data_IF_337501833037
#
_entry.id   IF_337501833037
#
_cell.length_a   1.000
_cell.length_b   1.000
_cell.length_c   1.000
_cell.angle_alpha   90.00
_cell.angle_beta   90.00
_cell.angle_gamma   90.00
#
_symmetry.space_group_name_H-M   'P 1'
#
loop_
_entity.id
_entity.type
_entity.pdbx_description
1 polymer ?
#
# COMPACT_ATOMS: atom_id res chain seq x y z
N UNK A 1 -28.86 -10.02 3.40
CA UNK A 1 -27.32 -10.28 3.12
C UNK A 1 -26.47 -10.55 4.53
N UNK A 2 -26.03 -11.59 4.38
CA UNK A 2 -25.07 -12.06 5.67
C UNK A 2 -23.98 -11.09 5.82
N UNK A 3 -23.78 -10.82 7.21
CA UNK A 3 -22.78 -10.11 7.72
C UNK A 3 -21.81 -10.82 8.84
N UNK A 4 -20.64 -10.92 8.52
CA UNK A 4 -19.35 -11.60 8.96
C UNK A 4 -18.47 -10.20 9.54
N UNK A 5 -18.35 -10.52 10.71
CA UNK A 5 -17.82 -9.45 11.74
C UNK A 5 -16.48 -10.16 12.30
N UNK A 6 -15.36 -9.95 12.40
CA UNK A 6 -14.36 -10.43 12.96
C UNK A 6 -13.12 -10.00 12.43
N UNK A 7 -11.94 -10.05 12.93
CA UNK A 7 -10.38 -10.04 13.04
C UNK A 7 -9.76 -10.79 11.73
N UNK A 8 -9.57 -9.92 10.70
CA UNK A 8 -9.16 -10.51 9.47
C UNK A 8 -7.36 -11.39 9.83
N UNK A 9 -7.12 -12.82 9.63
CA UNK A 9 -6.06 -13.50 9.71
C UNK A 9 -5.32 -13.48 8.27
N UNK A 10 -5.71 -13.63 7.75
CA UNK A 10 -5.00 -14.08 5.96
C UNK A 10 -6.50 -14.30 5.05
N UNK A 11 -5.36 -13.42 3.86
CA UNK A 11 -6.36 -13.42 2.42
C UNK A 11 -5.61 -14.13 1.31
N UNK A 12 -5.89 -14.54 0.25
CA UNK A 12 -5.51 -15.43 -0.87
C UNK A 12 -5.87 -14.42 -2.09
N UNK A 13 -4.92 -14.70 -2.73
CA UNK A 13 -5.15 -14.12 -4.60
C UNK A 13 -6.76 -14.23 -4.96
N UNK A 14 -7.48 -15.08 -4.23
CA UNK A 14 -8.91 -15.44 -5.00
C UNK A 14 -10.08 -14.79 -4.11
N UNK A 15 -9.49 -14.11 -2.65
CA UNK A 15 -9.91 -13.26 -1.82
C UNK A 15 -10.81 -14.20 -0.77
N UNK A 16 -10.10 -15.65 -0.99
CA UNK A 16 -10.84 -16.19 0.58
C UNK A 16 -10.56 -15.56 1.18
N UNK A 17 -11.17 -15.58 2.81
CA UNK A 17 -10.52 -14.56 3.75
C UNK A 17 -11.08 -15.72 4.91
N UNK A 18 -9.89 -15.29 5.52
CA UNK A 18 -9.77 -16.28 7.15
C UNK A 18 -10.23 -15.19 7.94
N UNK A 19 -11.42 -15.61 8.72
CA UNK A 19 -11.29 -14.33 9.72
C UNK A 19 -11.32 -15.28 11.68
N UNK A 20 -10.62 -14.50 12.89
CA UNK A 20 -10.91 -15.30 13.85
C UNK A 20 -12.22 -14.37 14.63
N UNK A 21 -12.62 -14.78 15.84
CA UNK A 21 -13.42 -14.18 16.81
C UNK A 21 -14.77 -13.52 16.01
N UNK A 22 -14.90 -14.50 15.19
CA UNK A 22 -16.14 -13.86 13.94
C UNK A 22 -17.54 -13.94 14.95
N UNK A 23 -18.79 -12.94 14.73
CA UNK A 23 -19.49 -12.47 15.02
C UNK A 23 -20.59 -12.73 13.69
N UNK A 24 -21.29 -13.56 13.00
CA UNK A 24 -21.91 -14.00 11.93
C UNK A 24 -23.47 -13.26 11.97
N UNK A 25 -24.37 -12.09 11.44
CA UNK A 25 -25.52 -11.71 11.50
C UNK A 25 -26.60 -12.24 10.14
N UNK A 26 -27.33 -13.00 10.45
CA UNK A 26 -28.36 -13.22 9.76
C UNK A 26 -28.76 -12.53 8.63
N UNK A 27 -29.62 -12.90 7.68
CA UNK A 27 -30.01 -11.64 6.51
C UNK A 27 -31.06 -10.45 6.62
N UNK A 28 -31.65 -10.86 7.78
CA UNK A 28 -32.68 -10.50 8.49
C UNK A 28 -32.17 -9.82 10.15
N UNK A 29 -30.88 -9.59 10.41
CA UNK A 29 -30.76 -9.04 11.42
C UNK A 29 -31.07 -9.65 12.80
N UNK A 30 -31.96 -10.75 12.32
CA UNK A 30 -32.28 -11.52 13.97
C UNK A 30 -31.60 -12.25 15.00
N UNK A 31 -30.59 -12.75 14.47
CA UNK A 31 -29.78 -13.66 14.31
C UNK A 31 -28.60 -13.92 14.40
N UNK A 32 -27.90 -14.36 15.64
CA UNK A 32 -26.43 -13.92 15.36
C UNK A 32 -25.92 -15.01 16.06
N UNK A 33 -24.84 -15.48 15.44
CA UNK A 33 -23.95 -16.40 15.77
C UNK A 33 -22.06 -16.40 15.97
N UNK A 34 -21.76 -16.69 17.16
CA UNK A 34 -20.38 -16.51 17.17
C UNK A 34 -19.24 -17.90 16.91
N UNK A 35 -18.27 -18.10 16.09
CA UNK A 35 -17.32 -18.78 15.70
C UNK A 35 -16.16 -18.62 16.56
N UNK A 36 -15.18 -19.00 16.25
CA UNK A 36 -13.73 -18.77 16.76
C UNK A 36 -13.18 -18.39 15.46
N UNK A 37 -13.65 -19.45 14.44
CA UNK A 37 -12.56 -19.19 13.07
C UNK A 37 -14.04 -19.32 12.36
N UNK A 38 -13.77 -18.36 10.83
CA UNK A 38 -14.44 -18.76 9.86
C UNK A 38 -13.73 -18.34 8.55
N UNK A 39 -14.21 -19.05 7.18
CA UNK A 39 -13.65 -18.93 6.30
C UNK A 39 -14.47 -18.80 5.04
N UNK A 40 -14.62 -17.68 4.42
CA UNK A 40 -15.58 -16.78 3.38
C UNK A 40 -14.58 -17.39 1.94
N UNK A 41 -15.49 -17.48 1.52
CA UNK A 41 -15.33 -18.16 -0.20
C UNK A 41 -15.28 -16.28 -0.98
N UNK A 42 -14.14 -15.92 -1.70
CA UNK A 42 -14.31 -14.87 -2.35
C UNK A 42 -15.00 -13.87 -3.37
N UNK A 43 -15.61 -15.01 -3.60
CA UNK A 43 -16.88 -15.16 -4.72
C UNK A 43 -17.83 -14.45 -4.19
N UNK A 44 -18.28 -14.79 -2.48
CA UNK A 44 -19.59 -14.43 -2.26
C UNK A 44 -19.49 -13.20 -1.25
N UNK A 45 -18.66 -12.57 -1.42
CA UNK A 45 -17.99 -11.02 -1.04
C UNK A 45 -18.67 -9.97 -2.14
N UNK A 46 -19.31 -9.44 -1.37
CA UNK A 46 -20.19 -8.09 -1.59
C UNK A 46 -19.16 -6.51 -1.68
N UNK A 47 -18.75 -7.01 -0.49
CA UNK A 47 -18.19 -5.56 0.09
C UNK A 47 -17.70 -5.51 1.29
N UNK A 48 -16.46 -5.24 1.62
CA UNK A 48 -15.96 -4.94 3.00
C UNK A 48 -15.76 -3.75 3.91
N UNK A 49 -15.86 -3.99 5.09
CA UNK A 49 -15.43 -2.83 6.08
C UNK A 49 -14.43 -2.69 6.45
N UNK A 50 -13.57 -1.57 6.33
CA UNK A 50 -12.22 -1.43 6.92
C UNK A 50 -12.28 -0.47 7.83
N UNK A 51 -11.27 -0.20 8.81
CA UNK A 51 -11.25 0.98 9.57
C UNK A 51 -10.52 1.77 8.48
N UNK A 52 -10.81 2.90 8.96
CA UNK A 52 -10.13 4.56 7.91
C UNK A 52 -8.37 4.67 8.75
N UNK A 53 -7.99 3.88 9.34
CA UNK A 53 -6.91 4.24 9.65
C UNK A 53 -6.40 3.13 8.92
N UNK A 54 -6.49 1.73 8.42
CA UNK A 54 -5.77 1.23 7.25
C UNK A 54 -6.38 1.57 6.36
N UNK A 55 -6.62 1.93 5.88
CA UNK A 55 -6.46 2.88 4.51
C UNK A 55 -5.92 3.53 4.63
N UNK A 56 -6.03 4.49 5.71
CA UNK A 56 -4.41 6.25 5.76
C UNK A 56 -3.00 4.99 5.67
N UNK A 57 -2.77 4.10 6.53
CA UNK A 57 -1.80 3.33 6.63
C UNK A 57 -1.17 3.01 5.34
N UNK A 58 -1.92 2.46 4.54
CA UNK A 58 -1.84 2.08 2.99
C UNK A 58 -1.62 3.44 2.21
N UNK A 59 -1.84 4.56 2.09
CA UNK A 59 -1.92 5.51 1.63
C UNK A 59 -0.70 6.48 2.11
N UNK A 60 -0.28 6.37 3.34
CA UNK A 60 0.96 6.75 3.63
C UNK A 60 1.84 5.70 3.43
N UNK A 61 1.96 4.12 3.76
CA UNK A 61 3.43 3.49 2.74
C UNK A 61 3.34 3.49 1.43
N UNK A 62 2.57 3.80 0.27
CA UNK A 62 2.51 4.04 -0.90
C UNK A 62 3.40 5.27 -1.13
N UNK A 63 3.16 6.26 -0.39
CA UNK A 63 3.43 7.62 -0.25
C UNK A 63 5.50 7.45 -0.01
N UNK A 64 5.06 6.25 0.85
CA UNK A 64 6.84 6.59 1.51
C UNK A 64 7.21 5.96 0.09
N UNK A 65 6.87 4.96 -0.17
CA UNK A 65 7.60 4.03 -1.33
C UNK A 65 7.73 5.25 -2.65
N UNK A 66 6.80 5.95 -2.83
CA UNK A 66 6.85 7.31 -3.62
C UNK A 66 8.25 8.15 -3.64
N UNK A 67 8.43 8.59 -2.52
CA UNK A 67 8.92 9.39 -1.87
C UNK A 67 10.63 8.88 -2.10
N UNK A 68 10.66 7.60 -1.11
CA UNK A 68 12.11 6.94 -1.94
C UNK A 68 12.89 6.59 -3.02
N UNK A 69 11.66 6.82 -4.06
CA UNK A 69 11.81 6.79 -5.93
C UNK A 69 12.70 7.83 -5.75
N UNK A 70 11.76 9.03 -5.55
CA UNK A 70 11.57 10.55 -5.96
C UNK A 70 13.08 10.94 -5.23
N UNK A 71 12.98 10.15 -4.29
CA UNK A 71 14.62 10.96 -3.81
C UNK A 71 15.94 10.29 -4.20
N UNK A 72 16.05 9.22 -4.54
CA UNK A 72 16.33 7.88 -5.64
C UNK A 72 16.53 8.76 -7.00
N UNK A 73 16.40 9.25 -7.75
CA UNK A 73 15.65 10.22 -8.84
C UNK A 73 16.77 11.69 -8.87
N UNK A 74 16.25 12.21 -7.55
CA UNK A 74 16.93 13.57 -7.29
C UNK A 74 18.45 13.44 -7.21
N UNK A 75 18.52 12.48 -6.40
CA UNK A 75 20.49 12.09 -6.40
C UNK A 75 20.57 11.41 -7.53
N UNK A 76 20.39 10.71 -8.31
CA UNK A 76 20.47 10.44 -9.88
C UNK A 76 20.87 11.99 -10.67
N UNK A 77 19.67 12.86 -10.38
CA UNK A 77 20.07 13.96 -11.43
C UNK A 77 21.24 15.12 -10.76
N UNK A 78 21.43 15.46 -9.30
CA UNK A 78 22.41 15.83 -8.86
C UNK A 78 23.58 15.13 -9.33
N UNK A 79 23.81 14.24 -9.73
CA UNK A 79 24.98 13.26 -10.21
C UNK A 79 25.44 13.96 -11.30
N UNK A 80 24.26 14.10 -11.89
CA UNK A 80 24.95 14.51 -13.53
C UNK A 80 24.84 15.49 -13.61
N UNK A 81 24.10 16.97 -12.87
CA UNK A 81 24.54 18.46 -12.74
C UNK A 81 25.65 18.50 -12.30
N UNK A 82 25.99 17.85 -11.24
CA UNK A 82 27.95 17.55 -10.62
C UNK A 82 28.68 17.30 -11.87
N UNK A 83 28.62 16.46 -12.97
CA UNK A 83 29.50 16.37 -14.20
C UNK A 83 29.79 17.24 -14.79
N UNK A 84 28.28 17.71 -15.12
CA UNK A 84 28.09 18.27 -16.18
C UNK A 84 28.86 19.99 -16.26
N UNK A 85 28.55 20.59 -14.88
CA UNK A 85 29.31 21.32 -14.03
C UNK A 85 31.13 21.17 -14.02
N UNK A 86 31.81 20.45 -14.07
CA UNK A 86 33.40 19.49 -14.86
C UNK A 86 33.28 19.95 -16.37
N UNK A 87 32.57 19.51 -17.11
CA UNK A 87 32.71 19.85 -18.26
C UNK A 87 32.58 21.10 -18.54
N UNK A 88 32.39 22.18 -18.13
CA UNK A 88 32.52 22.98 -18.13
C UNK A 88 33.04 24.41 -17.42
N UNK A 89 34.13 23.33 -16.98
CA UNK A 89 35.45 23.79 -16.44
C UNK A 89 36.62 24.06 -17.27
N UNK A 90 36.24 24.09 -18.67
CA UNK A 90 37.64 23.90 -19.23
C UNK A 90 38.86 25.42 -19.22
N UNK A 91 39.93 24.89 -19.00
CA UNK A 91 40.93 26.17 -18.42
C UNK A 91 40.80 26.78 -19.61
N UNK A 92 40.39 28.29 -19.70
CA UNK A 92 40.92 29.42 -20.82
C UNK A 92 42.46 29.52 -20.40
N UNK A 93 42.72 28.79 -21.63
CA UNK A 93 44.45 28.86 -22.14
C UNK A 93 44.38 29.30 -23.08
N UNK A 94 44.67 30.76 -22.43
CA UNK A 94 45.51 32.29 -22.82
C UNK A 94 46.35 31.46 -23.86
N UNK A 95 46.67 31.55 -25.33
CA UNK A 95 47.72 31.55 -26.13
C UNK A 95 47.41 33.74 -26.91
N UNK A 96 48.03 33.65 -25.85
CA UNK A 96 48.82 35.77 -26.22
C UNK A 96 49.26 35.40 -28.29
N UNK A 97 48.78 35.99 -28.93
CA UNK A 97 49.80 36.50 -29.94
C UNK A 97 48.71 38.10 -30.93
#
# INVERSE_FOLDING_TARGET
METDNGHLVNCDTWMKIHLREVICTSKDGDRFWRMPECYIRGNTIKYLRVLDELICGVWVYVAKLTMTCLDSELENIENRVEKLKEVSAVPSNNAGN
#
